data_IF_722918838865
#
_entry.id   IF_722918838865
#
_cell.length_a   1.000
_cell.length_b   1.000
_cell.length_c   1.000
_cell.angle_alpha   90.00
_cell.angle_beta   90.00
_cell.angle_gamma   90.00
#
_symmetry.space_group_name_H-M   'P 1'
#
loop_
_entity.id
_entity.type
_entity.pdbx_description
1 polymer ?
#
# COMPACT_ATOMS: atom_id res chain seq x y z
N UNK A 1 -10.86 44.08 -60.67
CA UNK A 1 -10.56 44.08 -59.31
C UNK A 1 -10.21 45.79 -59.10
N UNK A 2 -10.51 46.32 -58.48
CA UNK A 2 -9.64 47.67 -58.23
C UNK A 2 -8.93 47.68 -56.73
N UNK A 3 -7.95 47.87 -56.82
CA UNK A 3 -6.49 47.63 -56.01
C UNK A 3 -7.55 47.87 -54.65
N UNK A 4 -8.30 48.15 -54.29
CA UNK A 4 -9.24 49.11 -53.28
C UNK A 4 -10.29 47.50 -52.75
N UNK A 5 -10.78 46.68 -53.45
CA UNK A 5 -11.49 45.11 -53.69
C UNK A 5 -10.64 44.46 -53.42
N UNK A 6 -9.58 44.19 -53.45
CA UNK A 6 -9.07 43.23 -53.11
C UNK A 6 -7.67 43.76 -52.01
N UNK A 7 -7.71 44.75 -51.22
CA UNK A 7 -7.35 45.18 -50.15
C UNK A 7 -8.74 44.83 -49.02
N UNK A 8 -9.29 45.08 -49.12
CA UNK A 8 -11.07 44.82 -48.75
C UNK A 8 -11.11 43.36 -48.35
N UNK A 9 -11.48 42.12 -49.51
CA UNK A 9 -11.25 41.12 -49.44
C UNK A 9 -10.34 40.54 -48.48
N UNK A 10 -8.83 41.05 -48.07
CA UNK A 10 -7.61 40.63 -47.76
C UNK A 10 -7.90 40.81 -46.12
N UNK A 11 -8.19 42.24 -45.87
CA UNK A 11 -8.36 42.73 -44.48
C UNK A 11 -9.36 41.84 -43.64
N UNK A 12 -10.70 41.59 -44.72
CA UNK A 12 -11.48 40.53 -43.93
C UNK A 12 -11.70 39.20 -43.68
N UNK A 13 -10.42 38.66 -44.87
CA UNK A 13 -10.02 37.34 -44.61
C UNK A 13 -9.20 37.44 -43.13
N UNK A 14 -8.18 38.02 -43.01
CA UNK A 14 -7.53 38.15 -41.73
C UNK A 14 -8.63 38.27 -40.76
N UNK A 15 -9.56 39.27 -40.66
CA UNK A 15 -10.25 39.42 -39.61
C UNK A 15 -10.99 37.72 -39.15
N UNK A 16 -11.43 37.09 -40.51
CA UNK A 16 -12.25 36.03 -39.90
C UNK A 16 -11.48 34.74 -39.41
N UNK A 17 -9.91 34.85 -40.13
CA UNK A 17 -8.85 34.25 -39.65
C UNK A 17 -8.79 34.15 -38.31
N UNK A 18 -8.65 34.87 -38.16
CA UNK A 18 -8.28 35.64 -36.55
C UNK A 18 -9.32 35.37 -35.22
N UNK A 19 -10.69 35.59 -35.84
CA UNK A 19 -11.64 35.46 -34.93
C UNK A 19 -11.99 33.76 -35.13
N UNK A 20 -11.38 32.57 -36.11
CA UNK A 20 -11.18 31.57 -35.69
C UNK A 20 -10.63 30.79 -34.97
N UNK A 21 -9.62 31.49 -35.32
CA UNK A 21 -8.12 31.20 -34.29
C UNK A 21 -8.65 31.31 -32.92
N UNK A 22 -9.19 32.47 -32.31
CA UNK A 22 -9.62 32.97 -31.22
C UNK A 22 -10.94 31.93 -30.67
N UNK A 23 -11.57 31.78 -31.45
CA UNK A 23 -12.65 30.61 -31.39
C UNK A 23 -12.13 29.41 -31.00
N UNK A 24 -11.18 28.80 -31.99
CA UNK A 24 -10.44 27.14 -31.84
C UNK A 24 -9.66 27.54 -30.22
N UNK A 25 -8.99 28.23 -30.50
CA UNK A 25 -7.88 28.71 -29.07
C UNK A 25 -8.93 28.57 -27.70
N UNK A 26 -9.94 28.84 -27.58
CA UNK A 26 -11.21 29.03 -26.70
C UNK A 26 -11.67 27.64 -26.20
N UNK A 27 -11.73 27.36 -27.08
CA UNK A 27 -12.49 25.85 -27.37
C UNK A 27 -11.85 24.97 -26.84
N UNK A 28 -10.41 24.55 -26.65
CA UNK A 28 -9.29 23.60 -26.67
C UNK A 28 -8.58 24.28 -25.13
N UNK A 29 -9.08 25.62 -25.27
CA UNK A 29 -8.32 25.46 -23.71
C UNK A 29 -9.29 25.63 -22.33
N UNK A 30 -10.41 25.87 -22.85
CA UNK A 30 -11.26 25.76 -22.04
C UNK A 30 -11.63 23.62 -21.29
N UNK A 31 -12.60 23.72 -20.51
CA UNK A 31 -12.53 22.31 -19.83
C UNK A 31 -13.96 21.61 -20.78
N UNK A 32 -13.28 20.38 -21.23
CA UNK A 32 -13.56 19.21 -21.55
C UNK A 32 -15.73 19.63 -21.61
N UNK A 33 -16.00 19.53 -20.27
CA UNK A 33 -17.50 19.23 -20.32
C UNK A 33 -17.82 20.74 -18.72
N UNK A 34 -18.99 20.56 -18.41
CA UNK A 34 -19.40 21.12 -17.29
C UNK A 34 -19.56 20.25 -15.79
N UNK A 35 -18.86 19.20 -16.20
CA UNK A 35 -18.84 18.19 -14.98
C UNK A 35 -18.04 18.71 -14.14
N UNK A 36 -18.15 19.15 -12.44
CA UNK A 36 -17.11 19.43 -11.99
C UNK A 36 -16.80 18.35 -10.52
N UNK A 37 -16.82 16.92 -11.35
CA UNK A 37 -16.51 16.03 -10.52
C UNK A 37 -15.01 15.60 -10.85
N UNK A 38 -14.42 15.75 -9.44
CA UNK A 38 -13.09 15.29 -9.12
C UNK A 38 -13.06 14.01 -9.36
N UNK A 39 -12.17 13.85 -10.64
CA UNK A 39 -11.17 12.56 -10.79
C UNK A 39 -9.88 13.13 -10.24
N UNK A 40 -9.39 11.74 -9.75
CA UNK A 40 -7.91 11.49 -9.19
C UNK A 40 -7.03 11.16 -10.11
N UNK A 41 -5.83 12.06 -10.02
CA UNK A 41 -4.49 11.75 -10.57
C UNK A 41 -3.34 11.81 -9.82
N UNK A 42 -2.64 10.83 -9.92
CA UNK A 42 -1.19 10.42 -9.46
C UNK A 42 -0.32 11.35 -10.34
N UNK A 43 0.39 11.50 -9.93
CA UNK A 43 1.78 12.38 -10.57
C UNK A 43 3.00 11.41 -9.90
N UNK A 44 3.71 11.00 -9.98
CA UNK A 44 4.99 10.11 -9.87
C UNK A 44 6.26 10.69 -9.72
N UNK A 45 7.55 10.52 -8.76
CA UNK A 45 8.25 11.58 -9.12
C UNK A 45 8.90 11.43 -10.34
N UNK A 46 9.26 12.22 -10.90
CA UNK A 46 10.58 12.28 -12.03
C UNK A 46 9.23 12.57 -13.39
N UNK A 47 7.98 12.57 -13.25
CA UNK A 47 6.83 12.83 -14.08
C UNK A 47 7.17 14.06 -14.65
N UNK A 48 6.83 14.37 -16.32
CA UNK A 48 6.69 15.30 -16.53
C UNK A 48 5.66 15.72 -17.11
N UNK A 49 5.50 17.24 -17.68
CA UNK A 49 3.75 17.22 -18.45
C UNK A 49 3.47 16.77 -19.58
N UNK A 50 4.87 16.42 -20.43
CA UNK A 50 5.06 14.92 -21.50
C UNK A 50 4.93 14.22 -21.35
N UNK A 51 4.79 13.69 -20.15
CA UNK A 51 4.36 11.84 -20.12
C UNK A 51 3.27 12.33 -19.28
N UNK A 52 2.39 12.99 -18.47
CA UNK A 52 1.43 12.91 -17.81
C UNK A 52 -0.03 13.23 -18.71
N UNK A 53 0.06 13.97 -20.17
CA UNK A 53 -0.43 14.03 -20.91
C UNK A 53 -1.50 13.48 -21.73
N UNK A 54 -1.02 11.86 -22.02
CA UNK A 54 -1.95 11.09 -22.13
C UNK A 54 -2.55 10.24 -21.42
N UNK A 55 -2.62 10.31 -20.15
CA UNK A 55 -3.24 9.94 -19.07
C UNK A 55 -4.37 11.27 -18.56
N UNK A 56 -4.17 12.55 -18.88
CA UNK A 56 -4.89 13.70 -18.71
C UNK A 56 -6.29 13.25 -19.47
N UNK A 57 -5.79 13.24 -21.05
CA UNK A 57 -6.81 12.91 -22.27
C UNK A 57 -7.30 11.51 -21.97
N UNK A 58 -6.70 10.39 -21.32
CA UNK A 58 -7.56 9.41 -20.97
C UNK A 58 -8.91 9.23 -19.75
N UNK A 59 -8.89 10.27 -18.96
CA UNK A 59 -9.08 10.77 -18.18
C UNK A 59 -10.16 11.60 -18.45
N UNK A 60 -10.59 12.05 -19.50
CA UNK A 60 -11.01 13.27 -20.38
C UNK A 60 -11.13 14.60 -19.56
N UNK A 61 -10.08 15.16 -19.23
CA UNK A 61 -9.49 16.05 -18.51
C UNK A 61 -9.04 17.22 -19.50
N UNK A 62 -8.39 16.84 -20.62
CA UNK A 62 -8.29 17.52 -21.66
C UNK A 62 -8.73 17.74 -23.21
N UNK A 63 -9.33 18.27 -24.31
CA UNK A 63 -9.66 17.84 -25.44
C UNK A 63 -8.80 17.75 -26.12
N UNK A 64 -7.56 17.74 -26.28
CA UNK A 64 -6.35 17.36 -27.10
C UNK A 64 -5.18 17.37 -26.85
N UNK A 65 -4.57 16.36 -26.45
CA UNK A 65 -2.88 16.06 -26.40
C UNK A 65 -2.08 17.37 -26.60
N UNK A 66 -2.49 17.23 -28.19
CA UNK A 66 -1.55 18.68 -29.11
C UNK A 66 -1.35 19.61 -29.00
N UNK A 67 -2.86 20.25 -28.66
CA UNK A 67 -3.32 21.61 -28.36
C UNK A 67 -2.57 21.59 -26.75
N UNK A 68 -2.80 21.02 -25.94
CA UNK A 68 -2.25 20.95 -24.26
C UNK A 68 -0.42 20.93 -24.08
N UNK A 69 0.03 20.26 -25.19
CA UNK A 69 1.28 20.64 -25.69
C UNK A 69 1.91 21.60 -25.67
N UNK A 70 1.32 22.08 -27.05
CA UNK A 70 1.45 23.39 -27.49
C UNK A 70 1.16 24.48 -26.46
N UNK A 71 0.42 24.93 -25.17
CA UNK A 71 -0.16 25.58 -24.47
C UNK A 71 0.93 25.70 -23.10
N UNK A 72 1.37 24.22 -23.32
CA UNK A 72 2.90 23.58 -22.44
C UNK A 72 3.78 25.08 -22.24
N UNK A 73 4.22 24.48 -23.72
CA UNK A 73 5.68 24.76 -24.29
C UNK A 73 5.64 26.61 -24.75
N UNK A 74 4.20 27.34 -24.97
CA UNK A 74 3.59 28.45 -25.07
C UNK A 74 4.53 29.14 -24.03
N UNK A 75 3.76 28.72 -23.16
CA UNK A 75 3.82 29.32 -21.52
C UNK A 75 4.86 29.00 -20.54
N UNK A 76 5.86 28.60 -21.04
CA UNK A 76 7.17 27.95 -20.48
C UNK A 76 6.83 26.84 -18.88
N UNK A 77 5.61 26.56 -18.99
CA UNK A 77 5.27 25.65 -17.68
C UNK A 77 6.19 24.38 -17.43
N UNK A 78 7.18 24.29 -16.09
CA UNK A 78 8.03 23.16 -15.90
C UNK A 78 8.01 22.74 -14.96
N UNK A 79 6.96 23.88 -14.23
CA UNK A 79 6.93 23.02 -12.71
C UNK A 79 6.08 22.26 -12.42
N UNK A 80 6.15 21.55 -12.84
CA UNK A 80 5.08 20.04 -12.01
C UNK A 80 5.86 18.90 -10.99
N UNK A 81 4.74 19.31 -9.61
CA UNK A 81 5.03 18.75 -8.51
C UNK A 81 4.22 17.50 -8.64
N UNK A 82 5.49 16.30 -7.73
CA UNK A 82 4.96 15.18 -7.63
C UNK A 82 3.72 15.28 -6.31
N UNK A 83 2.33 14.23 -6.67
CA UNK A 83 1.46 14.05 -5.54
C UNK A 83 0.43 13.71 -6.08
N UNK A 84 -1.01 13.65 -5.24
CA UNK A 84 -2.04 13.21 -5.80
C UNK A 84 -3.15 14.54 -5.94
N UNK A 85 -3.45 14.37 -7.25
CA UNK A 85 -4.73 15.62 -7.68
C UNK A 85 -5.51 15.34 -8.29
N UNK A 86 -6.84 16.28 -7.48
CA UNK A 86 -8.05 16.17 -8.37
C UNK A 86 -8.53 16.92 -9.16
N UNK A 87 -9.19 16.32 -9.98
CA UNK A 87 -8.99 17.74 -11.64
C UNK A 87 -10.57 17.14 -11.78
N UNK A 88 -11.33 18.15 -12.21
CA UNK A 88 -12.81 18.47 -13.14
C UNK A 88 -12.71 18.36 -14.31
N UNK A 89 -13.50 17.90 -15.41
CA UNK A 89 -13.85 18.15 -16.87
C UNK A 89 -14.02 19.69 -16.93
N UNK A 90 -14.67 20.30 -16.12
CA UNK A 90 -14.70 21.70 -16.55
C UNK A 90 -13.56 22.65 -16.20
N UNK A 91 -12.26 22.20 -16.06
CA UNK A 91 -11.21 23.08 -15.73
C UNK A 91 -10.55 23.21 -17.12
N UNK A 92 -10.29 24.44 -17.09
CA UNK A 92 -9.60 25.36 -18.02
C UNK A 92 -8.08 24.21 -18.37
N UNK A 93 -7.47 24.65 -19.37
CA UNK A 93 -6.42 23.77 -19.27
C UNK A 93 -4.98 25.16 -18.42
N UNK A 94 -5.35 26.56 -18.44
CA UNK A 94 -4.71 27.23 -17.23
C UNK A 94 -5.18 26.93 -15.67
N UNK A 95 -6.11 26.99 -15.54
CA UNK A 95 -6.57 25.81 -14.39
C UNK A 95 -5.94 24.79 -13.63
N UNK A 96 -5.55 23.77 -14.59
CA UNK A 96 -4.93 22.26 -14.81
C UNK A 96 -3.90 22.75 -14.32
N UNK A 97 -2.97 23.25 -14.69
CA UNK A 97 -1.54 24.45 -14.99
C UNK A 97 -1.23 24.81 -13.18
N UNK A 98 -2.28 25.68 -13.28
CA UNK A 98 -2.56 26.53 -11.94
C UNK A 98 -2.26 25.54 -10.72
N UNK A 99 -3.37 24.38 -10.77
CA UNK A 99 -3.04 23.26 -9.56
C UNK A 99 -2.33 22.71 -9.73
N UNK A 100 -1.31 22.36 -10.78
CA UNK A 100 0.15 21.68 -10.80
C UNK A 100 1.47 22.08 -10.02
N UNK A 101 1.38 23.56 -10.34
CA UNK A 101 2.21 24.74 -10.73
C UNK A 101 2.45 24.52 -8.53
N UNK A 102 0.91 25.19 -7.84
CA UNK A 102 0.85 25.47 -6.92
C UNK A 102 1.32 23.79 -5.83
N UNK A 103 0.84 23.10 -6.79
CA UNK A 103 0.90 21.63 -6.04
C UNK A 103 -0.43 20.94 -5.26
N UNK A 104 -0.46 19.72 -4.82
CA UNK A 104 -1.80 19.21 -4.24
C UNK A 104 -2.42 19.88 -3.46
N UNK A 105 -3.09 20.53 -3.34
CA UNK A 105 -4.16 21.45 -2.38
C UNK A 105 -4.58 20.59 -1.70
N UNK A 106 -4.49 21.21 0.16
CA UNK A 106 -4.69 20.35 0.65
C UNK A 106 -6.13 20.59 2.26
N UNK A 107 -6.94 21.45 1.15
CA UNK A 107 -8.15 21.86 2.04
C UNK A 107 -9.10 20.60 1.21
N UNK A 108 -10.12 20.48 2.17
CA UNK A 108 -10.94 19.10 2.25
C UNK A 108 -10.20 17.61 2.09
N UNK A 109 -8.71 17.52 1.41
CA UNK A 109 -8.22 16.21 1.53
C UNK A 109 -8.12 16.02 2.81
N UNK A 110 -8.04 14.28 2.95
CA UNK A 110 -7.66 13.64 4.32
C UNK A 110 -6.35 12.40 3.94
N UNK A 111 -5.50 13.08 4.93
CA UNK A 111 -4.30 11.55 4.46
C UNK A 111 -4.72 11.01 5.84
N UNK A 112 -4.40 9.61 5.86
CA UNK A 112 -4.97 8.41 6.40
C UNK A 112 -3.35 7.79 6.36
N UNK A 113 -2.22 7.57 7.26
CA UNK A 113 -1.60 6.64 7.22
C UNK A 113 -2.21 5.32 8.91
N UNK A 114 -1.78 4.36 7.46
CA UNK A 114 -1.62 2.93 7.91
C UNK A 114 0.16 2.29 8.03
N UNK A 115 0.52 2.21 9.65
CA UNK A 115 1.49 1.80 9.77
C UNK A 115 2.27 0.55 9.34
N UNK A 116 2.87 0.02 9.30
CA UNK A 116 3.37 -1.49 9.42
C UNK A 116 3.42 -2.07 10.52
N UNK A 117 3.64 -3.57 10.36
CA UNK A 117 2.86 -3.89 11.58
C UNK A 117 1.36 -4.12 12.28
N UNK A 118 0.50 -3.51 11.71
CA UNK A 118 -0.51 -2.87 12.15
C UNK A 118 -1.80 -4.31 11.38
N UNK A 119 -2.95 -4.93 12.11
CA UNK A 119 -3.31 -5.63 11.83
C UNK A 119 -5.13 -5.07 11.02
N UNK A 120 -6.02 -5.59 10.54
CA UNK A 120 -7.27 -5.27 10.07
C UNK A 120 -8.19 -4.56 11.21
N UNK A 121 -7.83 -5.09 12.54
CA UNK A 121 -8.97 -4.59 13.50
C UNK A 121 -8.15 -3.22 13.75
N UNK A 122 -6.89 -2.79 13.47
CA UNK A 122 -6.67 -1.65 13.94
C UNK A 122 -6.69 -0.49 12.99
N UNK A 123 -6.50 -1.29 11.26
CA UNK A 123 -6.88 -0.36 10.30
C UNK A 123 -8.47 -0.07 10.38
N UNK A 124 -9.65 -1.00 10.77
CA UNK A 124 -11.14 -0.83 10.99
C UNK A 124 -11.06 0.83 11.81
N UNK A 125 -10.42 0.44 12.78
CA UNK A 125 -10.35 1.75 13.74
C UNK A 125 -10.11 3.27 12.98
N UNK A 126 -8.40 3.09 12.80
CA UNK A 126 -7.92 4.11 11.92
C UNK A 126 -9.28 4.65 11.14
N UNK A 127 -9.96 3.85 9.71
CA UNK A 127 -10.84 4.23 9.35
C UNK A 127 -11.81 5.19 9.59
N UNK A 128 -12.77 4.14 11.03
CA UNK A 128 -13.35 4.89 11.56
C UNK A 128 -12.71 6.17 12.11
N UNK A 129 -11.96 6.41 13.19
CA UNK A 129 -11.75 7.74 12.96
C UNK A 129 -11.08 8.96 12.45
N UNK A 130 -11.05 8.05 11.07
CA UNK A 130 -10.56 9.45 10.13
C UNK A 130 -11.25 9.82 9.07
N UNK A 131 -12.53 9.31 9.23
CA UNK A 131 -13.51 9.13 7.89
C UNK A 131 -15.05 8.91 8.56
N UNK A 132 -16.14 9.26 7.86
CA UNK A 132 -17.30 8.66 8.42
C UNK A 132 -17.77 7.41 8.11
N UNK A 133 -16.98 6.69 7.72
CA UNK A 133 -17.60 5.21 7.96
C UNK A 133 -16.96 4.68 9.38
N UNK A 134 -17.75 3.72 9.47
CA UNK A 134 -17.66 3.01 10.82
C UNK A 134 -16.53 1.95 11.12
N UNK A 135 -15.73 1.51 12.09
CA UNK A 135 -15.27 -0.18 12.13
C UNK A 135 -16.33 -1.32 11.48
N UNK A 136 -17.36 -1.05 12.16
CA UNK A 136 -18.60 -2.64 11.92
C UNK A 136 -18.22 -2.58 10.19
N UNK A 137 -18.60 -1.24 9.27
CA UNK A 137 -19.36 -1.36 7.97
C UNK A 137 -17.55 -1.96 7.32
N UNK A 138 -16.25 -1.84 8.48
CA UNK A 138 -15.30 -2.90 7.63
C UNK A 138 -15.22 -4.20 7.65
N UNK A 139 -15.54 -4.61 8.69
CA UNK A 139 -16.04 -5.84 9.27
C UNK A 139 -17.09 -6.66 8.19
N UNK A 140 -18.12 -5.46 8.03
CA UNK A 140 -18.93 -6.21 7.09
C UNK A 140 -19.10 -6.28 5.31
N UNK A 141 -17.88 -5.46 5.02
CA UNK A 141 -17.51 -5.23 3.25
C UNK A 141 -16.37 -6.74 3.41
N UNK A 142 -15.51 -6.94 4.49
CA UNK A 142 -14.85 -8.15 4.80
C UNK A 142 -15.55 -9.84 4.34
N UNK A 143 -16.44 -9.46 4.96
CA UNK A 143 -17.65 -10.51 4.97
C UNK A 143 -18.19 -10.61 3.30
N UNK A 144 -18.53 -10.01 2.88
CA UNK A 144 -19.04 -10.14 1.70
C UNK A 144 -18.05 -10.48 0.35
N UNK A 145 -18.92 -11.93 0.18
CA UNK A 145 -18.03 -12.77 -0.73
C UNK A 145 -17.48 -12.24 -2.11
N UNK A 146 -18.97 -11.19 -2.80
CA UNK A 146 -18.67 -10.84 -4.21
C UNK A 146 -17.70 -9.81 -3.80
N UNK A 147 -17.46 -9.33 -2.78
CA UNK A 147 -16.54 -8.10 -3.29
C UNK A 147 -15.35 -8.97 -2.79
N UNK A 148 -14.61 -9.68 -2.27
CA UNK A 148 -13.96 -10.45 -1.96
C UNK A 148 -13.42 -11.59 -2.87
N UNK A 149 -14.56 -11.98 -3.72
CA UNK A 149 -14.21 -12.30 -5.26
C UNK A 149 -13.65 -11.71 -6.45
N UNK A 150 -14.72 -10.47 -6.34
CA UNK A 150 -14.20 -9.13 -7.67
C UNK A 150 -12.57 -8.40 -7.16
N UNK A 151 -12.36 -8.76 -5.85
CA UNK A 151 -10.70 -8.42 -5.24
C UNK A 151 -10.04 -9.67 -5.97
N UNK A 152 -9.76 -10.73 -5.78
CA UNK A 152 -9.30 -11.87 -6.13
C UNK A 152 -9.49 -12.27 -8.00
N UNK A 153 -10.23 -11.47 -8.49
CA UNK A 153 -9.90 -11.76 -9.67
C UNK A 153 -9.02 -10.66 -10.38
N UNK A 154 -9.31 -9.52 -9.75
CA UNK A 154 -8.42 -7.83 -10.01
C UNK A 154 -7.06 -8.21 -9.57
N UNK A 155 -6.80 -8.87 -8.95
CA UNK A 155 -5.23 -8.75 -8.51
C UNK A 155 -4.68 -9.82 -7.93
N UNK A 156 -3.23 -10.27 -8.69
CA UNK A 156 -2.90 -11.53 -9.32
C UNK A 156 -1.94 -12.01 -8.41
N UNK A 157 -1.93 -11.23 -6.87
CA UNK A 157 -1.23 -11.35 -6.12
C UNK A 157 -2.47 -12.25 -4.71
N UNK A 158 -3.61 -12.04 -4.72
CA UNK A 158 -4.71 -12.59 -4.44
C UNK A 158 -5.44 -14.09 -4.84
N UNK A 159 -5.13 -14.64 -3.86
CA UNK A 159 -6.11 -16.04 -4.24
C UNK A 159 -7.17 -16.54 -3.33
N UNK A 160 -7.78 -17.52 -3.72
CA UNK A 160 -8.82 -18.30 -2.66
C UNK A 160 -8.23 -18.38 -1.22
N UNK A 161 -7.19 -18.57 -1.23
CA UNK A 161 -6.35 -18.80 0.02
C UNK A 161 -7.04 -17.71 1.32
N UNK A 162 -7.37 -16.54 0.97
CA UNK A 162 -7.81 -15.28 1.82
C UNK A 162 -9.36 -15.91 2.41
N UNK A 163 -10.40 -16.61 1.93
CA UNK A 163 -11.14 -16.88 1.35
C UNK A 163 -11.24 -18.41 2.61
N UNK A 164 -9.96 -18.75 3.24
CA UNK A 164 -10.29 -19.90 3.70
C UNK A 164 -11.26 -19.94 5.09
N UNK A 165 -12.29 -20.83 5.54
CA UNK A 165 -12.85 -20.80 6.61
C UNK A 165 -12.47 -20.42 7.54
N UNK A 166 -11.08 -20.67 7.98
CA UNK A 166 -10.42 -20.48 9.31
C UNK A 166 -9.34 -19.32 9.65
N UNK A 167 -9.47 -18.29 8.44
CA UNK A 167 -9.32 -17.35 8.65
C UNK A 167 -10.30 -16.22 9.22
N UNK A 168 -9.30 -15.27 10.26
CA UNK A 168 -10.14 -14.32 10.63
C UNK A 168 -10.72 -13.06 9.80
N UNK A 169 -10.04 -12.48 8.77
CA UNK A 169 -10.26 -11.33 8.04
C UNK A 169 -9.49 -11.72 6.73
N UNK A 170 -10.42 -11.69 5.77
CA UNK A 170 -9.92 -11.77 4.71
C UNK A 170 -8.70 -10.51 4.09
N UNK A 171 -7.98 -10.67 3.13
CA UNK A 171 -7.43 -9.47 3.03
C UNK A 171 -5.79 -8.82 4.04
N UNK A 172 -6.01 -9.64 5.65
CA UNK A 172 -5.43 -9.21 6.31
C UNK A 172 -4.02 -9.98 5.85
N UNK A 173 -2.53 -8.53 5.99
CA UNK A 173 -1.43 -9.21 5.40
C UNK A 173 -1.18 -8.16 4.00
N UNK A 174 -2.56 -7.49 3.29
CA UNK A 174 -2.19 -7.68 2.43
C UNK A 174 -2.86 -5.78 1.63
N UNK A 175 -2.64 -5.18 2.88
CA UNK A 175 -2.99 -4.09 2.74
C UNK A 175 -2.07 -3.41 2.93
N UNK A 176 -0.97 -3.21 2.36
CA UNK A 176 0.30 -2.35 2.27
C UNK A 176 0.52 -1.13 3.01
N UNK A 177 1.19 -0.81 4.43
CA UNK A 177 1.51 -0.25 5.36
C UNK A 177 1.70 1.15 4.28
N UNK A 178 1.18 2.81 4.16
CA UNK A 178 1.38 3.74 3.78
C UNK A 178 0.59 5.24 3.82
N UNK A 179 0.95 6.17 3.70
CA UNK A 179 0.08 6.98 3.80
C UNK A 179 -0.89 7.62 2.77
N UNK A 180 -1.83 7.11 2.57
CA UNK A 180 -3.17 7.44 1.03
C UNK A 180 -3.20 9.23 1.53
N UNK A 181 -3.88 9.51 0.57
CA UNK A 181 -4.72 10.87 0.54
C UNK A 181 -6.04 10.69 -0.36
N UNK A 182 -7.18 10.65 0.39
CA UNK A 182 -8.24 11.13 -0.31
C UNK A 182 -9.10 12.05 -0.17
N UNK A 183 -10.12 11.90 -1.24
CA UNK A 183 -10.69 13.55 -1.50
C UNK A 183 -11.30 14.31 -0.50
N UNK A 184 -11.98 13.72 0.70
CA UNK A 184 -12.36 13.96 2.08
C UNK A 184 -12.66 12.62 2.76
N UNK A 185 -13.57 12.74 4.21
CA UNK A 185 -14.05 12.06 4.47
C UNK A 185 -15.18 11.42 4.24
N UNK A 186 -15.26 11.37 3.30
CA UNK A 186 -17.06 10.36 2.45
C UNK A 186 -16.20 9.36 1.82
N UNK A 187 -15.03 9.23 1.26
CA UNK A 187 -14.45 8.35 1.03
C UNK A 187 -14.60 6.33 1.28
N UNK A 188 -15.48 5.85 0.25
CA UNK A 188 -15.70 4.63 0.83
C UNK A 188 -14.48 3.56 1.43
N UNK A 189 -14.89 2.67 1.76
CA UNK A 189 -13.87 1.30 2.62
C UNK A 189 -13.62 0.97 1.10
N UNK A 190 -14.43 0.55 0.02
CA UNK A 190 -13.87 0.07 -1.27
C UNK A 190 -12.62 0.74 -1.83
N UNK A 191 -13.05 1.58 -1.89
CA UNK A 191 -11.63 2.83 -2.02
C UNK A 191 -10.78 2.73 -1.45
N UNK A 192 -10.70 2.96 -0.12
CA UNK A 192 -9.46 3.16 0.64
C UNK A 192 -8.35 1.36 0.41
N UNK A 193 -9.25 0.19 -0.07
CA UNK A 193 -9.10 -0.97 0.41
C UNK A 193 -8.30 -0.95 -1.21
N UNK A 194 -9.22 -1.09 -1.99
CA UNK A 194 -8.78 -1.03 -3.77
C UNK A 194 -6.96 -0.17 -3.48
N UNK A 195 -7.20 1.44 -2.75
CA UNK A 195 -5.81 2.14 -3.16
C UNK A 195 -4.48 1.69 -2.59
N UNK A 196 -5.37 1.10 -0.86
CA UNK A 196 -3.92 0.23 -0.55
C UNK A 196 -3.36 -1.13 -1.46
N UNK A 197 -4.03 -1.68 -1.91
CA UNK A 197 -3.82 -3.45 -2.72
C UNK A 197 -3.58 -2.53 -4.41
N UNK A 198 -3.66 -1.56 -4.44
CA UNK A 198 -3.19 -0.98 -5.80
C UNK A 198 -1.22 -0.63 -4.90
N UNK A 199 -1.54 -0.04 -4.00
CA UNK A 199 0.19 -0.34 -3.84
C UNK A 199 0.54 -1.04 -3.61
N UNK A 200 0.11 -2.43 -3.00
CA UNK A 200 0.64 -3.75 -3.00
C UNK A 200 0.79 -4.48 -4.19
N UNK A 201 0.37 -4.05 -5.00
CA UNK A 201 0.55 -4.49 -6.50
C UNK A 201 2.21 -3.90 -7.14
N UNK A 202 1.90 -2.48 -6.88
CA UNK A 202 3.08 -1.82 -7.21
C UNK A 202 4.26 -1.95 -6.44
N UNK A 203 4.34 -2.71 -5.32
CA UNK A 203 5.28 -2.94 -4.44
C UNK A 203 5.87 -4.55 -4.63
N UNK A 204 4.61 -5.44 -4.74
CA UNK A 204 5.15 -6.95 -4.98
C UNK A 204 5.50 -7.00 -6.55
N UNK A 205 5.15 -6.06 -7.53
CA UNK A 205 5.23 -6.30 -9.06
C UNK A 205 6.93 -6.64 -9.26
N UNK A 206 7.94 -5.44 -8.66
CA UNK A 206 9.56 -5.62 -8.28
C UNK A 206 9.57 -7.27 -8.30
N UNK A 207 9.03 -7.56 -7.66
CA UNK A 207 9.80 -9.30 -7.21
C UNK A 207 8.75 -10.27 -7.86
N UNK A 208 7.78 -10.21 -8.78
CA UNK A 208 6.68 -11.01 -9.41
C UNK A 208 7.02 -12.24 -10.04
N UNK A 209 8.18 -12.17 -10.72
CA UNK A 209 8.98 -13.23 -11.31
C UNK A 209 9.58 -14.03 -10.28
N UNK A 210 10.57 -13.43 -8.72
CA UNK A 210 10.56 -14.31 -8.32
C UNK A 210 9.71 -15.35 -7.55
N UNK A 211 8.80 -14.77 -6.92
CA UNK A 211 7.33 -15.53 -6.46
C UNK A 211 6.55 -16.29 -7.29
N UNK A 212 6.60 -16.00 -8.51
CA UNK A 212 5.87 -16.90 -9.50
C UNK A 212 6.63 -18.31 -9.76
N UNK A 213 8.09 -17.71 -9.79
CA UNK A 213 9.08 -19.40 -9.67
C UNK A 213 9.06 -19.90 -8.78
N UNK A 214 8.88 -19.64 -7.22
CA UNK A 214 9.13 -19.85 -6.17
C UNK A 214 7.87 -21.33 -6.06
N UNK A 215 8.37 -21.67 -4.55
CA UNK A 215 7.75 -22.96 -4.25
C UNK A 215 6.86 -22.47 -2.99
N UNK A 216 6.78 -21.12 -2.87
CA UNK A 216 6.27 -20.60 -1.74
C UNK A 216 4.85 -19.72 -2.03
N UNK A 217 3.78 -19.65 -1.75
CA UNK A 217 2.27 -19.23 -2.51
C UNK A 217 2.93 -17.27 -1.87
N UNK A 218 2.13 -16.31 -2.58
CA UNK A 218 2.07 -15.19 -1.86
C UNK A 218 1.37 -15.09 -0.58
N UNK A 219 0.53 -16.20 -0.32
CA UNK A 219 -0.56 -16.20 0.64
C UNK A 219 0.79 -16.61 2.03
N UNK A 220 1.57 -17.80 2.12
CA UNK A 220 2.68 -17.99 2.57
C UNK A 220 3.66 -17.23 2.68
N UNK A 221 4.22 -16.70 2.06
CA UNK A 221 5.46 -14.98 1.87
C UNK A 221 4.93 -14.03 2.65
N UNK A 222 3.58 -13.95 2.53
CA UNK A 222 3.02 -12.54 3.52
C UNK A 222 2.75 -12.81 4.52
N UNK A 223 1.95 -14.04 5.13
CA UNK A 223 2.52 -14.74 6.37
C UNK A 223 3.69 -14.67 7.15
N UNK A 224 4.58 -15.52 6.66
CA UNK A 224 5.72 -15.30 7.16
C UNK A 224 6.27 -13.79 6.96
N UNK A 225 6.44 -12.43 6.45
CA UNK A 225 6.48 -11.78 6.61
C UNK A 225 5.80 -10.55 7.51
N UNK A 226 4.50 -11.36 7.85
CA UNK A 226 3.66 -10.53 8.83
C UNK A 226 4.38 -10.65 10.31
N UNK A 227 4.81 -12.23 10.43
CA UNK A 227 5.45 -12.81 11.65
C UNK A 227 7.02 -12.05 11.80
N UNK A 228 7.47 -11.99 10.87
CA UNK A 228 8.80 -11.06 11.19
C UNK A 228 8.61 -9.73 11.16
N UNK A 229 8.19 -8.99 10.53
CA UNK A 229 7.66 -7.41 10.90
C UNK A 229 7.29 -7.57 12.25
N UNK A 230 6.71 -8.43 13.23
CA UNK A 230 6.41 -8.43 14.51
C UNK A 230 7.44 -8.57 15.28
N UNK A 231 8.70 -9.26 14.95
CA UNK A 231 9.73 -9.82 15.30
C UNK A 231 10.96 -9.08 15.75
N UNK A 232 11.08 -8.39 14.32
CA UNK A 232 12.25 -7.91 13.96
C UNK A 232 12.27 -6.24 13.53
N UNK A 233 13.38 -5.81 14.47
CA UNK A 233 13.33 -4.16 14.02
C UNK A 233 13.94 -3.65 13.13
N UNK A 234 15.19 -4.42 12.42
CA UNK A 234 16.54 -4.10 11.39
C UNK A 234 16.12 -5.21 10.80
N UNK A 235 16.69 -4.48 9.07
CA UNK A 235 16.77 -5.30 8.55
C UNK A 235 18.55 -6.83 8.10
N UNK A 236 19.04 -6.77 9.32
CA UNK A 236 19.78 -7.84 9.98
C UNK A 236 19.07 -8.50 10.41
N UNK A 237 18.15 -8.17 11.38
CA UNK A 237 17.81 -9.08 12.25
C UNK A 237 16.40 -9.91 11.41
N UNK A 238 15.70 -8.86 10.60
CA UNK A 238 14.39 -9.82 9.68
C UNK A 238 15.66 -11.13 8.67
N UNK A 239 16.15 -10.88 8.07
CA UNK A 239 17.05 -12.15 7.14
C UNK A 239 17.22 -13.16 8.09
N UNK A 240 18.07 -13.10 9.42
CA UNK A 240 18.09 -13.83 10.67
C UNK A 240 17.10 -14.67 10.68
N UNK A 241 15.86 -13.55 11.90
CA UNK A 241 14.79 -14.35 12.25
C UNK A 241 14.11 -15.43 11.07
N UNK A 242 13.92 -14.94 9.76
CA UNK A 242 13.49 -15.77 8.46
C UNK A 242 14.44 -16.60 8.22
N UNK A 243 15.62 -16.68 8.29
CA UNK A 243 16.48 -17.55 8.97
C UNK A 243 15.92 -18.80 9.70
N UNK A 244 15.73 -18.40 11.36
CA UNK A 244 15.17 -19.25 12.29
C UNK A 244 13.77 -19.73 11.72
N UNK A 245 12.71 -19.99 11.25
CA UNK A 245 11.16 -20.12 10.94
C UNK A 245 11.64 -21.12 9.85
N UNK A 246 12.39 -20.63 8.52
CA UNK A 246 12.56 -21.32 7.97
C UNK A 246 13.68 -22.97 8.02
N UNK A 247 14.07 -22.81 8.75
CA UNK A 247 14.81 -23.67 9.67
C UNK A 247 14.62 -24.68 10.60
N UNK A 248 12.93 -24.04 10.82
CA UNK A 248 12.02 -24.32 12.41
C UNK A 248 10.99 -25.20 11.16
N UNK A 249 10.75 -25.19 10.22
CA UNK A 249 9.87 -25.57 9.62
C UNK A 249 10.37 -26.64 8.96
N UNK A 250 11.72 -26.45 8.32
CA UNK A 250 12.02 -27.47 7.42
C UNK A 250 12.35 -28.68 8.40
N UNK A 251 12.68 -28.71 9.47
CA UNK A 251 13.29 -29.69 10.45
C UNK A 251 11.30 -29.73 11.85
N UNK A 252 10.14 -29.85 11.38
CA UNK A 252 9.40 -30.28 12.00
C UNK A 252 9.23 -29.11 13.39
N UNK A 253 9.87 -28.30 13.47
CA UNK A 253 10.00 -27.19 15.23
C UNK A 253 8.77 -26.49 14.75
N UNK A 254 8.19 -26.08 15.76
CA UNK A 254 7.40 -25.43 16.10
C UNK A 254 7.65 -23.85 15.89
N UNK A 255 7.08 -23.38 15.20
CA UNK A 255 7.80 -21.43 15.07
C UNK A 255 7.46 -20.74 16.39
N UNK A 256 6.67 -21.37 17.65
CA UNK A 256 7.21 -20.95 18.75
C UNK A 256 6.69 -19.28 18.88
N UNK A 257 6.51 -18.43 18.53
CA UNK A 257 5.97 -17.34 17.77
C UNK A 257 4.46 -16.43 18.88
N UNK A 258 4.95 -15.67 19.68
CA UNK A 258 4.15 -15.16 20.76
C UNK A 258 2.86 -14.12 19.82
N UNK A 259 3.56 -13.31 18.46
CA UNK A 259 3.02 -12.29 18.01
C UNK A 259 1.75 -13.47 17.10
N UNK A 260 1.89 -14.52 16.52
CA UNK A 260 0.87 -15.71 16.42
C UNK A 260 0.32 -15.40 17.22
N UNK A 261 -0.01 -15.97 19.03
CA UNK A 261 -1.05 -16.49 19.71
C UNK A 261 -1.49 -15.04 20.06
N UNK A 262 -0.80 -13.49 20.24
CA UNK A 262 -1.62 -12.87 20.76
C UNK A 262 -2.32 -12.45 19.46
N UNK A 263 -2.30 -12.70 18.05
CA UNK A 263 -3.58 -12.65 16.89
C UNK A 263 -4.31 -13.49 17.21
N UNK A 264 -3.94 -14.66 17.73
CA UNK A 264 -4.99 -15.96 17.33
C UNK A 264 -6.29 -15.45 18.70
N UNK A 265 -5.81 -15.09 19.61
CA UNK A 265 -6.66 -14.37 20.91
C UNK A 265 -7.38 -13.36 20.81
N UNK A 266 -7.24 -12.51 19.55
CA UNK A 266 -7.53 -11.25 18.88
C UNK A 266 -7.07 -10.35 20.30
N UNK A 267 -5.78 -10.32 21.02
CA UNK A 267 -5.23 -9.45 22.13
C UNK A 267 -4.84 -8.69 21.46
N UNK A 268 -4.64 -7.38 20.81
CA UNK A 268 -3.82 -5.86 20.80
C UNK A 268 -3.17 -5.14 21.54
N UNK A 269 -3.56 -5.61 22.64
CA UNK A 269 -2.46 -4.70 24.04
C UNK A 269 -1.61 -5.98 24.28
N UNK A 270 -0.48 -5.31 24.20
CA UNK A 270 0.98 -6.37 24.02
C UNK A 270 1.49 -6.21 25.32
N UNK A 271 1.21 -5.43 26.58
CA UNK A 271 1.56 -5.36 27.44
C UNK A 271 0.93 -6.42 28.73
N UNK A 272 -0.88 -7.09 27.98
CA UNK A 272 -0.95 -8.18 28.46
C UNK A 272 -0.35 -8.89 28.65
N UNK A 273 0.44 -9.59 29.48
CA UNK A 273 1.27 -11.37 29.27
C UNK A 273 0.32 -12.01 29.08
N UNK A 274 0.64 -13.31 27.93
CA UNK A 274 0.14 -14.49 27.75
C UNK A 274 0.01 -15.05 28.82
N UNK A 275 -1.41 -15.70 28.93
CA UNK A 275 -1.59 -16.69 29.85
C UNK A 275 -1.21 -17.99 29.53
N UNK A 276 -0.77 -19.27 30.26
CA UNK A 276 -0.28 -20.41 29.75
C UNK A 276 -1.44 -21.31 28.92
N UNK A 277 -2.92 -20.80 29.39
CA UNK A 277 -3.62 -21.44 28.66
C UNK A 277 -3.99 -21.11 27.15
N UNK A 278 -3.75 -19.78 26.97
CA UNK A 278 -3.26 -19.04 25.09
C UNK A 278 -2.36 -19.68 24.52
N UNK A 279 -1.21 -19.92 25.02
CA UNK A 279 0.11 -20.35 25.25
C UNK A 279 -0.15 -21.75 24.29
N UNK A 280 -0.63 -22.50 25.36
CA UNK A 280 -1.10 -24.20 25.13
C UNK A 280 -2.36 -24.23 23.80
N UNK A 281 -3.19 -23.31 23.66
CA UNK A 281 -4.28 -23.94 22.76
C UNK A 281 -4.37 -24.07 21.62
N UNK A 282 -4.63 -24.86 21.03
CA UNK A 282 -4.95 -25.53 19.39
C UNK A 282 -5.41 -24.46 19.02
N UNK A 283 -5.41 -23.83 17.41
CA UNK A 283 -6.26 -23.00 16.70
C UNK A 283 -5.12 -22.45 15.52
N UNK A 284 -6.08 -21.76 14.29
CA UNK A 284 -5.52 -21.93 13.36
C UNK A 284 -4.03 -21.03 12.99
N UNK A 285 -4.10 -20.04 14.20
CA UNK A 285 -3.12 -19.27 14.24
C UNK A 285 -1.87 -19.35 15.39
N UNK A 286 -2.43 -19.64 16.59
CA UNK A 286 -1.01 -20.34 17.60
C UNK A 286 -0.20 -20.76 17.28
N UNK A 287 1.39 -20.66 16.73
CA UNK A 287 2.62 -21.25 16.72
C UNK A 287 2.80 -21.83 17.83
N UNK A 288 2.41 -21.33 19.12
CA UNK A 288 3.36 -21.97 20.44
C UNK A 288 2.33 -23.15 20.78
N UNK A 289 1.34 -23.44 20.27
CA UNK A 289 0.83 -24.64 20.66
C UNK A 289 1.28 -25.97 19.69
N UNK A 290 1.95 -26.67 20.63
CA UNK A 290 2.30 -28.14 20.51
C UNK A 290 1.93 -29.18 19.70
N UNK A 291 0.43 -28.18 18.90
CA UNK A 291 -0.15 -29.05 17.79
C UNK A 291 0.00 -28.31 16.37
N UNK A 292 1.13 -27.18 16.23
CA UNK A 292 1.01 -26.24 15.04
C UNK A 292 2.01 -25.99 14.42
N UNK A 293 2.51 -27.12 13.49
CA UNK A 293 3.92 -27.21 12.63
C UNK A 293 3.41 -26.18 11.26
N UNK A 294 4.61 -25.59 11.16
CA UNK A 294 4.30 -24.54 9.52
C UNK A 294 3.89 -23.63 10.13
N UNK A 295 3.27 -22.72 9.04
CA UNK A 295 2.58 -20.97 8.75
C UNK A 295 1.15 -21.04 9.63
N UNK A 296 1.23 -20.13 10.40
CA UNK A 296 -0.50 -19.96 10.22
C UNK A 296 -1.50 -20.10 9.49
N UNK A 297 -2.42 -20.35 9.63
CA UNK A 297 -3.42 -20.29 7.99
C UNK A 297 -3.54 -19.06 7.59
N UNK A 298 -3.26 -17.81 7.90
CA UNK A 298 -2.70 -16.94 7.49
C UNK A 298 -1.81 -15.57 7.98
N UNK A 299 -1.67 -14.80 7.21
CA UNK A 299 -0.83 -13.16 7.79
C UNK A 299 -2.03 -12.91 9.25
N UNK A 300 -0.84 -12.30 10.12
CA UNK A 300 -1.44 -11.34 11.30
C UNK A 300 -1.06 -10.19 11.29
N UNK A 301 -0.61 -9.12 10.43
CA UNK A 301 -0.69 -7.68 10.00
C UNK A 301 -0.11 -7.71 8.75
N UNK A 302 -0.12 -6.26 8.39
CA UNK A 302 0.34 -6.10 7.03
C UNK A 302 2.16 -5.41 7.17
N UNK A 303 2.66 -6.42 6.24
CA UNK A 303 4.23 -6.34 6.64
C UNK A 303 4.79 -5.44 6.17
N UNK A 304 5.93 -4.50 6.37
CA UNK A 304 7.05 -3.56 5.26
C UNK A 304 7.34 -4.54 4.07
N UNK A 305 7.43 -3.80 3.04
CA UNK A 305 8.55 -4.13 1.91
C UNK A 305 9.80 -5.02 2.10
N UNK A 306 10.72 -4.49 3.73
CA UNK A 306 12.14 -5.12 3.64
C UNK A 306 11.32 -6.56 4.88
N UNK A 307 10.36 -6.91 5.11
CA UNK A 307 9.71 -7.89 5.93
C UNK A 307 9.36 -8.87 4.74
N UNK A 308 8.48 -8.13 3.71
CA UNK A 308 8.85 -9.23 2.51
C UNK A 308 9.88 -9.80 1.61
N UNK A 309 10.85 -9.17 1.79
CA UNK A 309 11.88 -9.40 1.20
C UNK A 309 12.84 -10.15 2.67
N UNK A 310 12.80 -10.13 3.15
CA UNK A 310 13.05 -11.40 4.30
C UNK A 310 12.64 -12.33 4.05
N UNK A 311 11.68 -12.51 3.98
CA UNK A 311 10.41 -13.73 3.68
C UNK A 311 11.38 -14.04 2.54
N UNK A 312 10.69 -13.56 1.16
CA UNK A 312 11.52 -13.84 -0.23
C UNK A 312 13.08 -14.91 0.08
N UNK A 313 14.07 -13.82 0.41
CA UNK A 313 15.23 -13.88 0.50
C UNK A 313 15.94 -14.15 1.82
N UNK A 314 15.64 -15.21 2.99
CA UNK A 314 16.19 -15.28 3.78
C UNK A 314 18.04 -15.81 4.25
N UNK A 315 18.74 -15.11 5.07
CA UNK A 315 19.83 -15.82 5.49
C UNK A 315 19.63 -17.25 5.21
N UNK A 316 21.04 -17.73 4.64
CA UNK A 316 21.05 -19.15 4.65
C UNK A 316 22.33 -19.22 6.21
N UNK A 317 21.60 -19.75 7.24
CA UNK A 317 22.30 -20.09 8.72
C UNK A 317 21.90 -21.33 8.82
N UNK A 318 22.48 -21.73 10.38
CA UNK A 318 22.46 -22.70 11.11
C UNK A 318 21.68 -22.74 12.43
N UNK A 319 20.67 -20.90 12.38
CA UNK A 319 20.11 -20.86 13.53
C UNK A 319 18.55 -21.41 13.92
N UNK A 320 18.44 -21.68 15.15
CA UNK A 320 17.16 -22.54 15.62
C UNK A 320 16.14 -21.47 16.15
N UNK A 321 16.93 -20.20 16.96
CA UNK A 321 16.57 -19.54 18.33
C UNK A 321 17.01 -18.78 17.94
N UNK A 322 16.26 -17.52 18.57
CA UNK A 322 16.66 -16.12 18.62
C UNK A 322 15.68 -15.32 20.02
N UNK A 323 17.00 -14.33 20.35
CA UNK A 323 16.19 -13.39 21.23
C UNK A 323 16.41 -11.58 21.18
N UNK A 324 15.24 -11.05 21.51
CA UNK A 324 15.89 -9.61 21.38
C UNK A 324 16.26 -9.31 22.81
N UNK A 325 16.68 -8.28 22.22
CA UNK A 325 17.42 -7.81 23.73
C UNK A 325 16.77 -6.24 23.81
N UNK A 326 17.11 -5.43 25.14
CA UNK A 326 16.55 -4.03 25.12
C UNK A 326 16.45 -2.92 24.49
N UNK A 327 17.62 -3.24 23.73
CA UNK A 327 17.75 -2.60 22.54
C UNK A 327 17.30 -2.43 21.08
N UNK A 328 16.61 -3.51 21.58
CA UNK A 328 15.95 -4.24 20.07
C UNK A 328 16.82 -5.06 19.11
N UNK A 329 18.33 -5.36 19.38
CA UNK A 329 19.11 -6.45 18.71
C UNK A 329 18.50 -7.65 19.07
N UNK A 330 18.97 -8.02 18.32
CA UNK A 330 18.28 -9.73 18.06
C UNK A 330 19.71 -10.64 18.21
N UNK A 331 19.67 -11.84 19.09
CA UNK A 331 20.76 -12.62 19.31
C UNK A 331 20.10 -14.30 18.64
N UNK A 332 20.97 -14.30 18.12
CA UNK A 332 20.75 -15.79 17.14
C UNK A 332 21.75 -17.33 17.75
N UNK A 333 21.22 -18.43 17.55
CA UNK A 333 21.71 -19.09 18.50
C UNK A 333 21.31 -20.77 18.06
N UNK A 334 22.07 -21.39 17.52
CA UNK A 334 21.66 -22.67 16.91
C UNK A 334 21.18 -24.24 17.74
N UNK A 335 21.50 -24.06 19.02
CA UNK A 335 21.17 -24.48 20.16
C UNK A 335 20.13 -24.13 21.43
N UNK A 336 19.39 -24.84 22.29
CA UNK A 336 19.01 -24.43 23.59
C UNK A 336 19.50 -23.80 24.27
N UNK A 337 20.81 -24.56 24.34
CA UNK A 337 21.96 -24.57 25.41
C UNK A 337 22.59 -22.95 25.15
N UNK A 338 22.72 -22.66 23.81
CA UNK A 338 23.42 -21.44 23.55
C UNK A 338 22.22 -20.12 23.46
N UNK A 339 21.08 -20.72 23.33
CA UNK A 339 19.92 -19.82 23.71
C UNK A 339 19.63 -19.38 24.98
N UNK A 340 19.76 -19.53 26.27
CA UNK A 340 19.98 -19.69 27.60
C UNK A 340 21.06 -19.19 28.28
N UNK A 341 22.57 -19.70 27.61
CA UNK A 341 23.57 -18.59 27.89
C UNK A 341 23.15 -17.16 27.27
N UNK A 342 22.78 -16.97 25.94
CA UNK A 342 22.68 -16.13 25.78
C UNK A 342 21.53 -15.30 26.72
N UNK A 343 20.37 -15.43 26.88
CA UNK A 343 19.39 -15.22 27.75
C UNK A 343 20.26 -14.80 29.23
N UNK A 344 20.82 -15.60 29.94
CA UNK A 344 21.28 -16.01 31.04
C UNK A 344 22.70 -14.26 31.13
N UNK A 345 23.33 -13.72 29.81
CA UNK A 345 24.49 -13.05 29.12
C UNK A 345 23.50 -11.67 29.39
N UNK A 346 22.37 -11.73 29.34
CA UNK A 346 21.63 -10.39 28.77
C UNK A 346 20.64 -10.05 29.91
N UNK A 347 20.44 -10.76 31.14
CA UNK A 347 20.45 -10.52 32.26
C UNK A 347 21.44 -9.91 33.06
N UNK A 348 22.61 -10.74 32.93
CA UNK A 348 23.65 -10.23 33.84
C UNK A 348 24.20 -8.54 33.22
N UNK A 349 23.95 -8.54 32.17
CA UNK A 349 24.47 -7.10 31.62
C UNK A 349 23.28 -6.08 31.82
N UNK A 350 21.94 -6.38 32.48
CA UNK A 350 20.86 -5.40 31.99
C UNK A 350 20.13 -4.84 30.88
N UNK A 351 20.76 -5.86 29.85
CA UNK A 351 20.18 -6.00 28.28
C UNK A 351 18.75 -6.81 28.71
N UNK A 352 18.26 -7.40 29.05
CA UNK A 352 16.84 -8.40 29.19
C UNK A 352 15.53 -7.59 29.51
N UNK A 353 14.74 -7.75 29.14
CA UNK A 353 13.41 -7.16 28.99
C UNK A 353 12.38 -7.90 29.83
N UNK A 354 12.29 -7.87 31.12
CA UNK A 354 11.27 -8.27 31.94
C UNK A 354 9.99 -8.18 30.98
N UNK A 355 9.38 -8.49 29.63
CA UNK A 355 7.96 -8.28 29.36
C UNK A 355 6.96 -8.82 30.48
#
# INVERSE_FOLDING_TARGET
MKTSDFKFFSTLFIVVALILSVSVYNYYTSGVSKDSTKKEIIIKSGETYYSIIPMLKKNNLIKSEAFFKLYVKINKHNDLKSGTYFLSEDMSFKKILEVFEKGPISEGFINITFKEGINIRKIANIIEEKTNNTADEVFELLKNKKYIDGLIEKYWFLTSEISNKDIYYPLEGYLFPDTYQFLNKDVTIEKIFEKMLDNTDEKLSIYKDDILKGKTTVHEILTLASIIELEANTYYDRTGVSSVFYNRMNNNIYLGSDVTTYYAFKIDDWSKGLTSKELSTCNSYNTRANCFLGLPVGPISNPSIESIKAALYPDITEYYYFVADCSGKTHFAKTITEHEIIVASLKKQNKWCDN
#
